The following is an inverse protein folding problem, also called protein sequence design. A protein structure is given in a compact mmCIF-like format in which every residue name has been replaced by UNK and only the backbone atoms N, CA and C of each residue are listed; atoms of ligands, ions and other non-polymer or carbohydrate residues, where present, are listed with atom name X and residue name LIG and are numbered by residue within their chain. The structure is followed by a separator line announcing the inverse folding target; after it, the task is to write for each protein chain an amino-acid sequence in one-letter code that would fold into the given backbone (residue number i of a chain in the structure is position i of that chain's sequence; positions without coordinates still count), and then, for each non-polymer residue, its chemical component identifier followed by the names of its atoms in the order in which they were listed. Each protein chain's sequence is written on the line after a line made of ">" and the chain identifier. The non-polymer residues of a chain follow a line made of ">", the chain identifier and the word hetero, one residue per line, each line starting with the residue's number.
data_IF_087443143406
#
_entry.id   IF_087443143406
#
_cell.length_a   1.000
_cell.length_b   1.000
_cell.length_c   1.000
_cell.angle_alpha   90.00
_cell.angle_beta   90.00
_cell.angle_gamma   90.00
#
_symmetry.space_group_name_H-M   'P 1'
#
loop_
_entity.id
_entity.type
_entity.pdbx_description
1 polymer ?
#
# COMPACT_ATOMS: atom_id res chain seq x y z
N UNK A 1 24.65 13.90 -24.04
CA UNK A 1 24.13 13.55 -23.36
C UNK A 1 22.55 13.39 -23.69
N UNK A 2 22.07 12.52 -23.60
CA UNK A 2 20.65 12.06 -23.62
C UNK A 2 19.98 12.50 -22.52
N UNK A 3 18.79 13.56 -23.04
CA UNK A 3 18.24 13.88 -21.81
C UNK A 3 16.98 12.55 -21.62
N UNK A 4 17.50 11.63 -20.34
CA UNK A 4 16.07 10.78 -19.88
C UNK A 4 14.90 11.20 -19.46
N UNK A 5 13.88 10.69 -20.55
CA UNK A 5 12.41 11.04 -20.30
C UNK A 5 11.63 11.24 -19.09
N UNK A 6 10.84 11.57 -18.83
CA UNK A 6 9.90 11.56 -17.57
C UNK A 6 9.95 10.38 -16.65
N UNK A 7 10.29 10.68 -15.66
CA UNK A 7 10.19 9.36 -14.56
C UNK A 7 9.17 8.62 -14.63
N UNK A 8 8.74 7.51 -14.84
CA UNK A 8 7.40 6.32 -15.16
C UNK A 8 7.27 6.22 -13.57
N UNK A 9 6.37 6.35 -13.07
CA UNK A 9 5.92 6.48 -11.71
C UNK A 9 4.23 4.96 -11.28
N UNK A 10 4.34 4.02 -11.15
CA UNK A 10 3.00 3.31 -10.93
C UNK A 10 2.86 3.52 -9.54
N UNK A 11 1.82 4.15 -9.35
CA UNK A 11 0.99 4.48 -7.87
C UNK A 11 -0.42 3.54 -7.67
N UNK A 12 -0.31 2.39 -6.54
CA UNK A 12 -1.67 1.76 -6.02
C UNK A 12 -2.03 1.51 -4.98
N UNK A 13 -3.24 2.67 -4.59
CA UNK A 13 -3.93 2.19 -3.41
C UNK A 13 -4.21 0.98 -2.88
N UNK A 14 -4.64 0.92 -1.74
CA UNK A 14 -5.32 -0.64 -1.48
C UNK A 14 -6.85 -0.69 -1.84
N UNK A 15 -7.06 -1.22 -2.16
CA UNK A 15 -9.18 -1.32 -2.45
C UNK A 15 -9.70 -1.47 -1.35
N UNK A 16 -9.18 -1.23 -0.05
CA UNK A 16 -9.92 -1.32 1.30
C UNK A 16 -11.36 -0.01 1.44
N UNK A 17 -11.47 0.89 0.78
CA UNK A 17 -12.10 1.93 1.18
C UNK A 17 -11.77 2.94 0.32
N UNK A 18 -12.33 4.41 0.45
CA UNK A 18 -12.24 5.42 -0.56
C UNK A 18 -11.07 6.06 0.28
N UNK A 19 -10.75 6.11 1.38
CA UNK A 19 -9.48 6.49 2.22
C UNK A 19 -8.74 6.32 1.66
N UNK A 20 -7.76 5.05 1.04
CA UNK A 20 -6.60 4.92 0.58
C UNK A 20 -6.60 5.50 -0.63
N UNK A 21 -7.13 5.50 -1.52
CA UNK A 21 -7.77 6.71 -2.76
C UNK A 21 -7.33 8.01 -2.23
N UNK A 22 -8.31 8.32 -1.42
CA UNK A 22 -7.79 10.35 -1.17
C UNK A 22 -6.43 10.34 -0.45
N UNK A 23 -5.91 9.73 -0.30
CA UNK A 23 -4.24 9.90 0.48
C UNK A 23 -3.52 9.94 -0.36
N UNK A 24 -4.00 9.05 -2.18
CA UNK A 24 -2.90 8.91 -3.09
C UNK A 24 -2.87 10.44 -3.32
N UNK A 25 -3.94 11.03 -3.24
CA UNK A 25 -4.45 12.23 -4.49
C UNK A 25 -2.83 13.16 -4.39
N UNK A 26 -2.59 13.65 -3.02
CA UNK A 26 -1.65 14.61 -2.67
C UNK A 26 -0.01 14.05 -3.20
N UNK A 27 0.47 12.64 -3.04
CA UNK A 27 1.01 12.22 -3.79
C UNK A 27 0.94 12.24 -5.30
N UNK A 28 0.35 12.12 -5.85
CA UNK A 28 -0.17 11.85 -7.24
C UNK A 28 0.62 13.25 -8.09
N UNK A 29 -0.50 13.77 -7.30
CA UNK A 29 -0.43 15.47 -8.01
C UNK A 29 1.35 16.08 -7.59
N UNK A 30 1.68 15.68 -6.58
CA UNK A 30 3.25 15.65 -6.47
C UNK A 30 4.29 15.28 -7.95
N UNK A 31 4.17 14.05 -7.91
CA UNK A 31 4.84 13.50 -9.02
C UNK A 31 4.05 13.96 -10.24
N UNK A 32 3.14 14.60 -10.24
CA UNK A 32 2.98 15.06 -11.27
C UNK A 32 3.59 16.58 -11.57
N UNK A 33 3.64 17.28 -10.61
CA UNK A 33 3.93 18.78 -10.51
C UNK A 33 5.76 18.30 -10.92
N UNK A 34 6.20 17.86 -10.40
CA UNK A 34 7.79 16.84 -10.59
C UNK A 34 8.28 16.61 -12.21
N UNK A 35 7.10 16.78 -12.82
CA UNK A 35 6.92 16.24 -13.98
C UNK A 35 7.02 14.86 -14.67
N UNK A 36 6.69 13.82 -13.26
CA UNK A 36 6.87 12.49 -13.57
C UNK A 36 5.68 12.02 -14.24
N UNK A 37 5.77 10.70 -14.80
CA UNK A 37 4.05 10.34 -15.56
C UNK A 37 3.91 9.11 -14.85
N UNK A 38 2.74 9.31 -14.54
CA UNK A 38 1.82 8.56 -13.43
C UNK A 38 1.37 7.93 -14.57
N UNK A 39 1.38 6.14 -13.48
CA UNK A 39 0.23 5.05 -14.15
C UNK A 39 -0.40 4.89 -12.88
N UNK A 40 -1.59 4.85 -12.69
CA UNK A 40 -2.61 4.35 -11.19
C UNK A 40 -3.43 3.09 -11.66
N UNK A 41 -2.50 1.93 -10.63
CA UNK A 41 -3.08 0.62 -10.66
C UNK A 41 -4.45 0.66 -9.63
N UNK A 42 -5.67 0.34 -9.94
CA UNK A 42 -6.52 0.53 -8.98
C UNK A 42 -7.85 -0.50 -9.79
N UNK A 43 -8.81 -0.69 -8.70
CA UNK A 43 -10.13 -1.42 -9.22
C UNK A 43 -11.23 -0.50 -8.62
N UNK A 44 -12.13 -1.16 -8.99
CA UNK A 44 -14.05 -0.70 -8.42
C UNK A 44 -13.63 0.54 -8.19
N UNK A 45 -14.54 0.70 -7.20
CA UNK A 45 -14.89 2.15 -6.75
C UNK A 45 -14.17 3.50 -6.42
N UNK A 46 -12.94 3.17 -6.48
CA UNK A 46 -11.81 4.03 -6.26
C UNK A 46 -11.33 4.70 -7.66
N UNK A 47 -11.24 3.27 -8.30
CA UNK A 47 -11.22 3.90 -9.85
C UNK A 47 -12.20 5.25 -10.27
N UNK A 48 -13.16 4.62 -10.03
CA UNK A 48 -14.40 5.86 -10.24
C UNK A 48 -13.98 7.38 -9.47
N UNK A 49 -13.31 7.26 -8.58
CA UNK A 49 -12.85 8.67 -7.68
C UNK A 49 -11.96 9.58 -8.76
N UNK A 50 -10.92 8.12 -8.64
CA UNK A 50 -9.54 8.70 -8.88
C UNK A 50 -9.34 9.40 -10.16
N UNK A 51 -10.15 8.59 -11.20
CA UNK A 51 -10.55 9.02 -12.96
C UNK A 51 -11.30 10.58 -12.48
N UNK A 52 -11.98 10.66 -11.85
CA UNK A 52 -12.89 11.90 -11.79
C UNK A 52 -11.62 13.18 -11.08
N UNK A 53 -10.79 12.67 -10.56
CA UNK A 53 -9.63 13.96 -9.87
C UNK A 53 -8.09 13.87 -11.02
N UNK A 54 -8.63 12.81 -11.37
CA UNK A 54 -6.59 12.99 -13.11
C UNK A 54 -7.90 12.12 -13.69
N UNK A 55 -8.42 12.44 -15.04
CA UNK A 55 -8.88 12.13 -16.08
C UNK A 55 -8.01 12.06 -17.02
N UNK A 56 -6.81 12.48 -16.89
CA UNK A 56 -6.09 12.30 -18.08
C UNK A 56 -4.79 11.52 -17.74
N UNK A 57 -4.74 10.73 -16.45
CA UNK A 57 -3.90 9.68 -16.65
C UNK A 57 -4.08 8.45 -17.32
N UNK A 58 -3.25 7.79 -16.89
CA UNK A 58 -3.29 5.68 -17.43
C UNK A 58 -3.69 5.28 -15.87
N UNK A 59 -4.78 4.20 -16.28
CA UNK A 59 -5.42 3.51 -15.45
C UNK A 59 -5.31 1.89 -15.70
N UNK A 60 -4.49 1.52 -14.88
CA UNK A 60 -4.49 -0.29 -14.70
C UNK A 60 -5.01 -0.73 -13.85
N UNK A 61 -6.04 -1.84 -14.52
CA UNK A 61 -6.54 -2.82 -13.63
C UNK A 61 -5.81 -3.99 -12.61
N UNK A 62 -5.71 -3.65 -11.39
CA UNK A 62 -4.82 -4.41 -10.62
C UNK A 62 -5.58 -5.79 -9.80
N UNK A 63 -5.10 -7.04 -9.80
CA UNK A 63 -5.73 -7.78 -8.95
C UNK A 63 -6.29 -7.64 -7.49
N UNK A 64 -7.47 -7.88 -7.20
CA UNK A 64 -8.21 -7.02 -6.34
C UNK A 64 -8.18 -8.02 -4.91
N UNK A 65 -8.41 -7.63 -3.79
CA UNK A 65 -8.68 -8.15 -2.53
C UNK A 65 -9.92 -8.29 -2.66
N UNK A 66 -11.23 -9.44 -2.79
CA UNK A 66 -12.59 -9.65 -3.21
C UNK A 66 -12.57 -9.51 -1.26
N UNK A 67 -12.31 -8.43 -0.65
CA UNK A 67 -13.09 -8.71 0.16
C UNK A 67 -14.37 -7.65 0.07
N UNK A 68 -15.48 -8.50 0.64
CA UNK A 68 -17.18 -7.82 0.51
C UNK A 68 -17.11 -7.07 1.69
N UNK A 69 -17.27 -6.23 2.03
CA UNK A 69 -16.82 -5.49 3.44
C UNK A 69 -18.30 -5.75 4.12
N UNK A 70 -18.10 -6.54 5.17
CA UNK A 70 -18.96 -6.74 6.42
C UNK A 70 -18.53 -5.63 7.52
N UNK A 71 -19.32 -4.73 7.81
CA UNK A 71 -19.02 -3.73 8.85
C UNK A 71 -18.84 -4.37 9.71
N UNK A 72 -18.63 -4.01 11.27
CA UNK A 72 -18.83 -4.51 12.62
C UNK A 72 -17.34 -4.91 13.19
N UNK A 73 -17.05 -4.65 14.57
CA UNK A 73 -16.21 -4.92 15.72
C UNK A 73 -15.55 -6.58 15.42
N UNK A 74 -16.42 -7.16 14.95
CA UNK A 74 -16.53 -8.55 13.92
C UNK A 74 -15.17 -9.06 13.07
N UNK A 75 -14.31 -7.78 12.85
CA UNK A 75 -13.43 -7.36 11.13
C UNK A 75 -11.73 -7.63 11.87
N UNK A 76 -11.34 -7.91 13.22
CA UNK A 76 -9.99 -8.17 13.86
C UNK A 76 -9.75 -9.68 14.21
N UNK A 77 -10.68 -10.86 14.58
CA UNK A 77 -10.90 -12.34 14.42
C UNK A 77 -10.81 -13.14 13.29
N UNK A 78 -11.86 -12.61 12.09
CA UNK A 78 -11.81 -12.79 11.05
C UNK A 78 -10.13 -12.91 9.71
N UNK A 79 -9.45 -11.88 10.49
CA UNK A 79 -8.46 -11.93 9.50
C UNK A 79 -7.12 -12.94 9.73
N UNK A 80 -7.37 -13.19 10.80
CA UNK A 80 -6.70 -14.78 11.46
C UNK A 80 -6.68 -16.05 10.41
N UNK A 81 -7.75 -16.11 10.01
CA UNK A 81 -8.39 -17.17 9.21
C UNK A 81 -8.10 -16.90 7.83
N UNK A 82 -8.10 -15.53 7.20
CA UNK A 82 -7.78 -14.96 6.55
C UNK A 82 -6.93 -14.56 5.72
N UNK A 83 -5.44 -14.97 6.90
CA UNK A 83 -4.01 -15.07 6.40
C UNK A 83 -3.57 -15.71 5.11
N UNK A 84 -4.09 -17.19 4.89
CA UNK A 84 -3.63 -17.54 4.06
C UNK A 84 -4.10 -16.99 2.16
N UNK A 85 -5.40 -16.76 2.46
CA UNK A 85 -5.95 -15.62 1.40
C UNK A 85 -5.15 -14.46 1.19
N UNK A 86 -4.44 -13.44 2.20
CA UNK A 86 -3.81 -12.95 1.82
C UNK A 86 -2.55 -12.74 1.52
N UNK A 87 -1.71 -13.92 1.89
CA UNK A 87 -0.97 -14.38 1.30
C UNK A 87 -0.94 -14.79 -0.04
N UNK A 88 -1.91 -15.58 -0.58
CA UNK A 88 -1.91 -16.24 -1.67
C UNK A 88 -2.35 -14.51 -2.48
N UNK A 89 -2.77 -13.53 -2.28
CA UNK A 89 -3.12 -12.18 -2.68
C UNK A 89 -1.74 -11.41 -2.82
N UNK A 90 -0.76 -11.04 -1.77
CA UNK A 90 0.49 -10.27 -1.62
C UNK A 90 0.95 -11.68 -3.23
N UNK A 91 0.94 -12.87 -3.10
CA UNK A 91 2.00 -13.23 -4.11
C UNK A 91 1.23 -12.95 -5.78
N UNK A 92 -0.17 -13.29 -6.30
CA UNK A 92 -1.09 -12.33 -7.43
C UNK A 92 -0.46 -11.05 -7.67
N UNK A 93 -0.33 -10.13 -6.56
CA UNK A 93 0.31 -9.21 -6.51
C UNK A 93 1.53 -8.47 -7.11
N UNK A 94 2.10 -9.38 -6.90
CA UNK A 94 3.85 -9.82 -6.50
C UNK A 94 3.68 -10.53 -8.40
N UNK A 95 3.01 -11.27 -8.84
CA UNK A 95 3.41 -12.07 -9.82
C UNK A 95 2.99 -11.10 -11.00
N UNK A 96 1.67 -10.60 -11.41
CA UNK A 96 1.32 -9.21 -11.61
C UNK A 96 2.39 -7.95 -11.95
N UNK A 97 2.72 -7.59 -10.77
CA UNK A 97 3.91 -6.34 -11.30
C UNK A 97 5.00 -6.94 -11.71
N UNK A 98 6.14 -7.95 -11.43
CA UNK A 98 6.63 -8.42 -12.21
C UNK A 98 6.32 -8.75 -13.87
N UNK A 99 4.93 -9.66 -13.99
CA UNK A 99 4.45 -9.35 -15.19
C UNK A 99 4.37 -8.16 -16.42
N UNK A 100 3.91 -7.37 -15.52
CA UNK A 100 3.69 -6.01 -15.89
C UNK A 100 5.14 -4.92 -16.27
N UNK A 101 6.07 -5.07 -15.14
CA UNK A 101 7.33 -4.49 -15.64
C UNK A 101 8.12 -5.17 -16.69
N UNK A 102 7.63 -6.64 -16.97
CA UNK A 102 8.46 -6.66 -18.48
C UNK A 102 7.91 -6.01 -19.90
N UNK A 103 6.76 -5.20 -19.79
CA UNK A 103 6.03 -5.14 -20.70
C UNK A 103 6.05 -3.92 -20.72
N UNK A 104 6.46 -2.64 -19.43
CA UNK A 104 6.38 -1.54 -19.49
C UNK A 104 7.69 -0.87 -19.12
N UNK A 105 8.21 0.01 -19.21
CA UNK A 105 8.90 0.97 -18.23
C UNK A 105 7.88 1.59 -17.66
N UNK A 106 8.35 0.82 -16.46
CA UNK A 106 8.54 1.36 -15.21
C UNK A 106 9.84 1.86 -14.09
N UNK A 107 9.99 3.08 -13.74
CA UNK A 107 11.22 3.47 -12.99
C UNK A 107 11.00 3.50 -11.21
N UNK A 108 10.03 3.44 -10.90
CA UNK A 108 8.94 3.45 -9.49
C UNK A 108 7.74 2.48 -9.37
N UNK A 109 7.73 2.45 -7.73
CA UNK A 109 6.58 1.59 -7.64
C UNK A 109 6.27 2.54 -6.44
N UNK A 110 4.71 3.13 -6.37
CA UNK A 110 4.43 3.72 -4.22
C UNK A 110 3.27 2.76 -4.32
N UNK A 111 3.71 1.76 -3.56
CA UNK A 111 2.28 0.58 -3.13
C UNK A 111 2.15 1.18 -1.68
N UNK A 112 0.42 1.13 -1.92
CA UNK A 112 -0.27 1.87 -0.59
C UNK A 112 -0.88 0.64 0.17
N UNK A 113 0.03 0.22 1.10
CA UNK A 113 -0.31 -0.67 2.54
C UNK A 113 -0.48 -1.83 1.15
N UNK A 114 -0.17 -2.39 0.02
CA UNK A 114 0.06 -3.22 -0.90
C UNK A 114 1.17 -4.76 -0.67
N UNK A 115 1.45 -5.02 0.05
CA UNK A 115 2.29 -6.21 0.25
C UNK A 115 3.49 -6.73 -1.14
N UNK A 116 2.25 -7.02 -2.03
CA UNK A 116 3.04 -7.83 -3.25
C UNK A 116 3.83 -6.79 -3.81
N UNK A 117 3.52 -5.31 -4.08
CA UNK A 117 3.66 -4.41 -5.21
C UNK A 117 5.65 -4.10 -4.26
N UNK A 118 6.16 -5.04 -4.95
CA UNK A 118 7.62 -5.05 -4.59
C UNK A 118 8.37 -5.25 -5.77
N UNK A 119 9.86 -5.46 -5.94
CA UNK A 119 10.54 -5.77 -7.02
C UNK A 119 12.17 -5.85 -6.60
N UNK A 120 12.70 -6.58 -6.97
CA UNK A 120 14.53 -6.37 -6.18
C UNK A 120 15.02 -5.51 -6.74
N UNK A 121 15.22 -5.00 -8.31
CA UNK A 121 15.72 -4.42 -9.34
C UNK A 121 15.12 -2.97 -9.25
N UNK A 122 13.50 -2.81 -8.60
CA UNK A 122 12.90 -1.41 -8.60
C UNK A 122 12.89 -0.18 -7.41
N UNK A 123 13.42 0.39 -7.96
CA UNK A 123 12.67 1.28 -6.09
C UNK A 123 10.95 1.56 -6.13
N UNK A 124 11.01 0.96 -4.69
CA UNK A 124 9.84 0.42 -4.62
C UNK A 124 9.33 1.35 -3.06
N UNK A 125 8.73 2.23 -2.68
CA UNK A 125 7.73 2.54 -1.91
C UNK A 125 6.98 1.87 -1.19
N UNK A 126 6.76 1.85 -0.15
CA UNK A 126 5.72 1.39 0.83
C UNK A 126 5.00 2.07 1.85
N UNK A 127 3.95 2.96 1.64
CA UNK A 127 2.86 3.73 1.70
C UNK A 127 1.69 3.41 3.00
N UNK A 128 2.16 3.47 4.49
CA UNK A 128 1.45 3.07 5.17
C UNK A 128 1.05 3.58 6.53
N UNK A 129 0.17 3.80 7.48
CA UNK A 129 -0.03 4.32 8.44
C UNK A 129 0.28 3.38 9.77
N UNK A 130 0.00 1.95 9.42
CA UNK A 130 0.25 0.77 10.21
C UNK A 130 1.62 0.37 10.62
N UNK A 131 2.09 1.05 11.31
CA UNK A 131 3.71 0.15 11.05
C UNK A 131 3.49 -0.79 12.41
N UNK A 132 2.50 -0.11 13.66
CA UNK A 132 2.44 -1.41 14.86
C UNK A 132 0.42 -2.34 14.57
N UNK A 133 0.55 -3.30 14.59
CA UNK A 133 -0.81 -3.87 14.06
C UNK A 133 -1.38 -4.69 15.29
N UNK A 134 -1.90 -4.25 16.05
CA UNK A 134 -2.19 -5.20 17.65
C UNK A 134 -3.08 -6.16 17.51
N UNK A 135 -2.73 -7.22 17.94
CA UNK A 135 -4.04 -8.14 17.96
C UNK A 135 -5.44 -8.10 18.72
N UNK A 136 -5.38 -7.49 19.84
CA UNK A 136 -6.56 -7.12 20.37
C UNK A 136 -6.59 -8.07 21.65
N UNK A 137 -5.67 -9.08 21.79
CA UNK A 137 -5.80 -9.86 22.92
C UNK A 137 -5.10 -9.22 24.14
N UNK A 138 -5.63 -9.56 25.36
CA UNK A 138 -5.38 -9.07 26.38
C UNK A 138 -3.85 -9.94 26.93
N UNK A 139 -3.49 -9.13 27.73
CA UNK A 139 -2.48 -10.24 29.18
C UNK A 139 -1.23 -10.61 27.88
N UNK A 140 -0.27 -11.42 29.20
CA UNK A 140 1.20 -11.75 28.58
C UNK A 140 1.07 -12.40 26.92
N UNK A 141 0.08 -13.09 26.73
CA UNK A 141 -0.54 -14.04 25.40
C UNK A 141 -0.17 -12.85 24.19
N UNK A 142 -1.09 -11.93 24.39
CA UNK A 142 -1.20 -10.68 23.31
C UNK A 142 -0.05 -10.21 22.71
N UNK A 143 0.96 -9.73 24.38
CA UNK A 143 1.77 -9.08 23.96
C UNK A 143 2.91 -10.45 22.95
N UNK A 144 2.92 -11.38 23.13
CA UNK A 144 4.05 -12.12 22.56
C UNK A 144 3.45 -12.36 21.12
N UNK A 145 1.95 -12.37 20.97
CA UNK A 145 1.60 -12.48 20.09
C UNK A 145 1.47 -10.84 18.74
N UNK A 146 1.29 -9.91 19.26
CA UNK A 146 1.82 -8.45 18.87
C UNK A 146 3.17 -8.51 18.35
N UNK A 147 3.70 -9.19 19.11
CA UNK A 147 5.36 -9.36 18.63
C UNK A 147 5.61 -9.77 17.69
N UNK A 148 5.07 -11.06 17.64
CA UNK A 148 5.25 -11.37 16.40
C UNK A 148 4.28 -11.56 15.11
N UNK A 149 3.35 -10.78 15.01
CA UNK A 149 3.20 -9.78 13.97
C UNK A 149 3.57 -8.68 13.83
N UNK A 150 4.38 -7.55 14.38
CA UNK A 150 5.19 -6.84 14.71
C UNK A 150 6.31 -7.11 13.45
N UNK A 151 6.82 -8.10 14.25
CA UNK A 151 8.35 -8.81 13.14
C UNK A 151 7.78 -9.37 11.81
N UNK A 152 6.58 -9.97 11.80
CA UNK A 152 6.50 -10.28 10.75
C UNK A 152 6.00 -9.38 9.37
N UNK A 153 5.44 -8.32 9.76
CA UNK A 153 5.17 -6.89 9.25
C UNK A 153 6.07 -6.19 8.43
N UNK A 154 7.13 -6.05 9.35
CA UNK A 154 8.37 -5.87 9.37
C UNK A 154 9.19 -5.98 8.65
N UNK A 155 9.26 -7.39 8.21
CA UNK A 155 10.07 -8.72 7.43
C UNK A 155 9.51 -8.43 5.96
N UNK A 156 7.71 -8.36 5.55
CA UNK A 156 7.48 -7.91 4.62
C UNK A 156 7.57 -6.40 3.83
N UNK A 157 7.59 -5.09 5.16
CA UNK A 157 7.89 -4.17 4.54
C UNK A 157 9.21 -4.08 4.15
N UNK A 158 10.16 -4.69 5.31
CA UNK A 158 11.65 -4.59 4.42
C UNK A 158 11.99 -5.10 2.84
N UNK A 159 11.08 -5.10 2.37
CA UNK A 159 11.35 -5.54 1.05
C UNK A 159 10.93 -4.68 -0.19
N UNK A 160 10.61 -3.39 0.62
CA UNK A 160 10.73 -2.41 -0.21
C UNK A 160 11.61 -1.62 -0.19
N UNK A 161 11.85 -0.49 -1.13
CA UNK A 161 13.20 0.35 -1.09
C UNK A 161 13.19 1.32 0.15
N UNK A 162 11.62 1.99 0.48
CA UNK A 162 11.98 2.82 1.33
C UNK A 162 9.98 2.47 1.97
N UNK A 163 9.65 3.18 3.28
CA UNK A 163 8.87 2.95 3.92
C UNK A 163 7.98 4.20 3.94
N UNK A 164 7.50 4.96 3.63
CA UNK A 164 6.50 6.17 3.80
C UNK A 164 5.23 6.43 5.03
N UNK A 165 5.26 6.63 6.21
CA UNK A 165 4.32 7.17 6.97
C UNK A 165 4.04 8.00 6.43
N UNK A 166 2.65 8.90 6.25
CA UNK A 166 2.20 10.46 5.94
C UNK A 166 1.56 10.62 7.06
N UNK A 167 2.42 10.63 8.12
CA UNK A 167 1.81 11.60 9.71
C UNK A 167 2.14 12.68 10.15
N UNK A 168 1.41 13.77 10.76
CA UNK A 168 1.89 15.04 10.54
C UNK A 168 2.69 14.93 11.99
N UNK A 169 3.86 15.73 12.16
CA UNK A 169 5.00 15.36 12.81
C UNK A 169 4.35 16.68 14.47
N UNK A 170 3.46 15.74 15.43
CA UNK A 170 3.04 16.55 16.63
C UNK A 170 2.56 15.27 17.59
N UNK A 171 1.97 16.12 18.60
CA UNK A 171 0.41 15.29 19.41
C UNK A 171 -0.35 14.84 18.95
N UNK A 172 -1.01 15.18 17.71
CA UNK A 172 -2.10 15.44 17.07
C UNK A 172 -2.33 15.14 15.79
N UNK A 173 -0.87 13.64 15.95
CA UNK A 173 -0.93 12.63 14.67
C UNK A 173 -2.09 11.58 15.27
N UNK A 174 -2.98 12.03 13.52
CA UNK A 174 -4.23 11.06 13.09
C UNK A 174 -4.40 9.57 13.48
N UNK A 175 -2.81 9.36 13.04
CA UNK A 175 -2.47 7.39 13.38
C UNK A 175 -1.82 7.32 14.69
N UNK A 176 -1.37 7.86 15.48
CA UNK A 176 -1.42 7.98 16.75
C UNK A 176 -0.35 7.10 17.45
N UNK A 177 -1.28 5.64 18.05
CA UNK A 177 0.35 4.17 18.51
C UNK A 177 0.09 3.66 16.63
N UNK A 178 -0.66 3.82 15.90
CA UNK A 178 -0.67 2.99 14.90
C UNK A 178 1.19 3.22 13.82
N UNK A 179 0.97 4.48 13.70
CA UNK A 179 2.61 4.92 13.44
C UNK A 179 3.65 5.02 14.25
N UNK A 180 4.06 5.03 15.75
CA UNK A 180 4.42 4.71 16.11
C UNK A 180 4.91 3.11 17.06
N UNK A 181 5.88 2.58 17.02
CA UNK A 181 6.47 1.57 17.63
C UNK A 181 6.85 1.64 18.96
N UNK A 182 6.75 0.85 19.86
CA UNK A 182 6.82 1.31 21.11
C UNK A 182 8.23 1.08 21.76
N UNK A 183 9.31 1.49 21.13
CA UNK A 183 10.88 1.78 21.01
C UNK A 183 11.02 2.82 20.94
#
# INVERSE_FOLDING_TARGET
>A
MQQKGPVSVLVAPLDWGLGHATRCIPVIRELISQGARVTIATSGRQKALLETEFPLLEFLEIPGYEIRYTSGILLKWGLLFRIPAILKQIQRENKWLVDLIQNRDIDAVISDNRYGLYHENLYCVFLTHQLFIQSGVPGIMGRWIDHKILKWNYRLIGKFSTCWVPDQPGPFSLAGKLSRPPW
#
